data_IF_463987651763
#
_entry.id   IF_463987651763
#
_cell.length_a   1.000
_cell.length_b   1.000
_cell.length_c   1.000
_cell.angle_alpha   90.00
_cell.angle_beta   90.00
_cell.angle_gamma   90.00
#
_symmetry.space_group_name_H-M   'P 1'
#
loop_
_entity.id
_entity.type
_entity.pdbx_description
1 polymer ?
#
# COMPACT_ATOMS: atom_id res chain seq x y z
N UNK A 1 19.85 -40.55 2.86
CA UNK A 1 18.17 -40.89 3.65
C UNK A 1 18.10 -39.45 4.57
N UNK A 2 17.46 -38.29 4.81
CA UNK A 2 16.58 -38.00 3.70
C UNK A 2 16.79 -36.37 3.42
N UNK A 3 16.88 -35.79 2.10
CA UNK A 3 16.48 -34.51 1.92
C UNK A 3 15.59 -33.94 2.17
N UNK A 4 15.41 -33.44 3.37
CA UNK A 4 13.88 -32.65 3.71
C UNK A 4 13.60 -31.29 2.63
N UNK A 5 13.63 -31.92 1.16
CA UNK A 5 13.21 -30.61 0.59
C UNK A 5 11.90 -30.17 0.64
N UNK A 6 12.47 -28.63 1.77
CA UNK A 6 11.29 -27.91 2.00
C UNK A 6 10.78 -27.45 0.74
N UNK A 7 9.50 -28.37 0.38
CA UNK A 7 8.17 -27.76 -0.46
C UNK A 7 7.91 -26.08 0.17
N UNK A 8 8.60 -24.98 -0.32
CA UNK A 8 7.87 -23.69 -0.53
C UNK A 8 6.95 -23.51 -1.58
N UNK A 9 5.39 -24.16 -0.50
CA UNK A 9 4.39 -24.01 -1.12
C UNK A 9 4.56 -22.54 -1.91
N UNK A 10 4.14 -21.79 -2.76
CA UNK A 10 4.29 -20.23 -3.07
C UNK A 10 3.02 -20.36 -2.58
N UNK A 11 3.22 -19.21 -1.31
CA UNK A 11 2.28 -18.72 -0.88
C UNK A 11 2.06 -17.57 -1.50
N UNK A 12 0.68 -17.82 -2.09
CA UNK A 12 0.01 -16.67 -3.16
C UNK A 12 -0.33 -15.33 -2.35
N UNK A 13 0.65 -14.46 -2.85
CA UNK A 13 0.53 -12.90 -2.39
C UNK A 13 -0.50 -12.49 -2.11
N UNK A 14 -1.02 -11.77 -1.01
CA UNK A 14 -2.14 -10.98 -0.54
C UNK A 14 -2.14 -9.77 -1.83
N UNK A 15 -3.80 -10.11 -2.16
CA UNK A 15 -4.04 -8.95 -2.99
C UNK A 15 -3.83 -7.17 -1.97
N UNK A 16 -3.48 -6.25 -2.76
CA UNK A 16 -3.09 -5.24 -2.34
C UNK A 16 -4.47 -4.19 -2.59
N UNK A 17 -4.91 -3.63 -1.48
CA UNK A 17 -5.87 -2.84 -2.13
C UNK A 17 -5.60 -1.23 -1.65
N UNK A 18 -6.01 -0.25 -2.38
CA UNK A 18 -6.43 1.20 -2.11
C UNK A 18 -7.24 1.68 -3.15
N UNK A 19 -8.39 1.17 -2.44
CA UNK A 19 -9.91 2.48 -2.53
C UNK A 19 -10.09 3.69 -2.49
N UNK A 20 -10.43 4.81 -2.64
CA UNK A 20 -11.15 6.14 -2.35
C UNK A 20 -12.45 6.29 -3.13
N UNK A 21 -13.10 6.30 -2.52
CA UNK A 21 -14.54 5.81 -3.09
C UNK A 21 -15.65 7.32 -2.28
N UNK A 22 -16.13 8.42 -2.98
CA UNK A 22 -17.01 9.71 -2.74
C UNK A 22 -18.67 9.27 -3.39
N UNK A 23 -19.68 9.77 -2.04
CA UNK A 23 -20.74 9.62 -2.02
C UNK A 23 -21.72 10.84 -1.84
N UNK A 24 -22.39 10.80 -2.26
CA UNK A 24 -23.29 12.37 -2.15
C UNK A 24 -24.83 11.76 -1.67
N UNK A 25 -25.37 12.57 -1.00
CA UNK A 25 -26.94 12.47 -0.44
C UNK A 25 -27.37 13.66 -0.69
N UNK A 26 -29.04 13.91 -0.91
CA UNK A 26 -29.03 15.11 -0.55
C UNK A 26 -29.57 15.34 0.75
N UNK A 27 -29.51 13.83 1.78
CA UNK A 27 -29.45 14.04 3.47
C UNK A 27 -28.83 15.13 3.93
N UNK A 28 -29.37 16.01 4.84
CA UNK A 28 -28.57 16.45 5.53
C UNK A 28 -27.74 16.01 6.52
N UNK A 29 -26.26 16.42 6.43
CA UNK A 29 -24.80 15.77 7.09
C UNK A 29 -25.61 15.51 8.88
N UNK A 30 -26.17 16.30 8.91
CA UNK A 30 -26.91 16.01 10.37
C UNK A 30 -27.36 14.81 10.58
N UNK A 31 -28.43 14.36 10.23
CA UNK A 31 -29.00 13.55 10.32
C UNK A 31 -28.62 12.04 9.44
N UNK A 32 -27.51 12.27 8.85
CA UNK A 32 -26.65 10.88 8.54
C UNK A 32 -25.77 10.80 10.25
N UNK A 33 -26.03 9.64 10.90
CA UNK A 33 -26.06 9.52 11.84
C UNK A 33 -25.97 8.12 12.38
N UNK A 34 -25.33 7.43 13.38
CA UNK A 34 -25.06 5.47 13.51
C UNK A 34 -23.79 5.63 12.30
N UNK A 35 -23.50 5.88 11.28
CA UNK A 35 -22.04 5.46 11.02
C UNK A 35 -21.27 4.66 11.62
N UNK A 36 -20.66 3.16 11.18
CA UNK A 36 -19.62 2.61 11.75
C UNK A 36 -18.66 3.41 11.62
N UNK A 37 -17.60 3.68 12.91
CA UNK A 37 -16.74 4.48 13.07
C UNK A 37 -15.07 3.74 13.11
N UNK A 38 -15.37 2.65 13.27
CA UNK A 38 -13.84 1.75 13.50
C UNK A 38 -13.96 0.68 12.60
N UNK A 39 -12.33 0.66 11.74
CA UNK A 39 -12.22 -0.26 10.66
C UNK A 39 -12.77 -1.58 11.18
N UNK A 40 -12.36 -1.79 11.86
CA UNK A 40 -13.05 -3.63 12.55
C UNK A 40 -14.13 -3.31 12.11
N UNK A 41 -15.44 -2.35 12.17
CA UNK A 41 -16.50 -2.62 12.59
C UNK A 41 -17.25 -2.10 10.88
N UNK A 42 -16.45 -1.38 9.96
CA UNK A 42 -16.20 -1.31 8.75
C UNK A 42 -15.87 -2.62 7.76
N UNK A 43 -14.72 -3.09 8.08
CA UNK A 43 -14.64 -4.30 7.55
C UNK A 43 -15.46 -5.43 7.71
N UNK A 44 -15.78 -5.78 8.82
CA UNK A 44 -16.75 -6.57 8.97
C UNK A 44 -17.99 -6.27 8.46
N UNK A 45 -18.75 -5.09 8.09
CA UNK A 45 -19.76 -5.10 7.18
C UNK A 45 -20.00 -5.19 5.50
N UNK A 46 -18.42 -4.34 5.41
CA UNK A 46 -18.16 -3.92 3.83
C UNK A 46 -17.53 -5.15 3.16
N UNK A 47 -16.89 -5.87 3.95
CA UNK A 47 -15.93 -7.31 3.30
C UNK A 47 -16.70 -8.20 3.68
N UNK A 48 -16.62 -9.06 2.45
CA UNK A 48 -17.18 -10.84 2.96
C UNK A 48 -16.64 -11.30 4.29
N UNK A 49 -17.07 -12.15 4.91
CA UNK A 49 -16.35 -12.85 6.05
C UNK A 49 -15.35 -13.35 5.70
N UNK A 50 -15.13 -14.47 4.67
CA UNK A 50 -14.11 -15.07 4.13
C UNK A 50 -13.16 -14.26 3.23
N UNK A 51 -12.76 -13.02 3.19
CA UNK A 51 -11.65 -12.06 2.76
C UNK A 51 -10.64 -12.16 3.10
N UNK A 52 -10.74 -12.27 4.26
CA UNK A 52 -9.47 -12.24 5.32
C UNK A 52 -8.66 -10.74 5.45
N UNK A 53 -9.63 -9.93 4.73
CA UNK A 53 -9.25 -8.60 5.22
C UNK A 53 -8.10 -7.98 6.50
N UNK A 54 -6.76 -7.35 5.63
CA UNK A 54 -5.82 -6.63 6.86
C UNK A 54 -5.88 -5.47 6.72
N UNK A 55 -6.16 -4.26 7.19
CA UNK A 55 -6.13 -2.98 6.94
C UNK A 55 -6.83 -1.61 7.53
N UNK A 56 -6.85 -0.33 6.93
CA UNK A 56 -7.63 0.17 7.75
C UNK A 56 -9.14 0.76 6.46
N UNK A 57 -10.03 0.45 6.76
CA UNK A 57 -11.25 1.21 6.49
C UNK A 57 -11.73 2.05 6.84
N UNK A 58 -11.96 3.21 6.37
CA UNK A 58 -12.33 4.73 7.22
C UNK A 58 -14.02 5.10 6.47
N UNK A 59 -14.49 5.42 7.07
CA UNK A 59 -15.77 6.35 6.64
C UNK A 59 -16.02 7.69 7.43
N UNK A 60 -15.74 8.61 6.44
CA UNK A 60 -16.20 10.14 7.10
C UNK A 60 -17.62 10.97 6.50
N UNK A 61 -17.86 11.88 7.09
CA UNK A 61 -18.74 12.76 6.11
C UNK A 61 -18.68 14.11 6.53
N UNK A 62 -18.81 14.98 5.05
CA UNK A 62 -18.96 16.46 5.39
C UNK A 62 -19.96 17.23 4.30
N UNK A 63 -20.39 18.26 4.81
CA UNK A 63 -21.19 18.93 4.61
C UNK A 63 -21.20 19.20 2.63
N UNK A 64 -22.23 19.06 2.40
CA UNK A 64 -21.25 19.54 0.34
C UNK A 64 -23.14 20.29 0.02
N UNK A 65 -22.91 21.35 -0.19
CA UNK A 65 -24.10 22.18 -0.50
C UNK A 65 -24.89 21.91 0.59
N UNK A 66 -26.36 21.63 -0.06
CA UNK A 66 -27.19 21.89 0.82
C UNK A 66 -27.42 20.06 1.42
N UNK A 67 -26.60 18.87 1.05
CA UNK A 67 -26.52 17.69 1.13
C UNK A 67 -25.44 17.28 1.87
N UNK A 68 -25.01 15.85 2.12
CA UNK A 68 -24.05 15.36 2.80
C UNK A 68 -23.03 14.31 1.61
N UNK A 69 -21.71 14.67 2.07
CA UNK A 69 -20.71 13.57 1.31
C UNK A 69 -20.40 12.95 1.94
N UNK A 70 -20.20 11.52 1.81
CA UNK A 70 -19.61 10.92 2.16
C UNK A 70 -17.83 9.85 1.47
N UNK A 71 -17.15 9.45 2.40
CA UNK A 71 -15.77 9.38 1.87
C UNK A 71 -15.20 8.50 2.47
N UNK A 72 -15.28 7.46 2.10
CA UNK A 72 -15.14 6.14 2.36
C UNK A 72 -13.46 5.69 1.55
N UNK A 73 -12.12 5.63 2.34
CA UNK A 73 -11.06 4.90 1.89
C UNK A 73 -10.91 3.62 2.61
N UNK A 74 -10.38 2.47 1.87
CA UNK A 74 -9.79 1.46 2.00
C UNK A 74 -8.83 1.03 1.68
N UNK A 75 -7.82 1.02 2.51
CA UNK A 75 -5.95 0.74 2.74
C UNK A 75 -5.83 -0.44 3.13
N UNK A 76 -5.55 -1.37 2.41
CA UNK A 76 -4.72 -2.84 3.37
C UNK A 76 -4.61 -3.94 2.12
N UNK A 77 -4.65 -5.22 2.44
CA UNK A 77 -4.50 -6.65 2.08
C UNK A 77 -5.54 -7.36 2.21
N UNK A 78 -5.44 -8.16 0.86
CA UNK A 78 -6.93 -8.87 1.15
C UNK A 78 -6.28 -10.30 1.34
N UNK A 79 -6.95 -11.84 2.06
CA UNK A 79 -6.17 -12.83 1.61
C UNK A 79 -6.24 -13.54 0.27
N UNK A 80 -5.12 -14.06 0.14
CA UNK A 80 -4.55 -14.55 -1.33
C UNK A 80 -5.24 -16.05 -1.19
N UNK A 81 -5.90 -16.03 -0.17
CA UNK A 81 -6.98 -17.71 -0.26
C UNK A 81 -8.43 -17.13 -0.49
N UNK A 82 -8.75 -15.72 -0.67
CA UNK A 82 -10.08 -15.36 -1.19
C UNK A 82 -10.22 -15.52 -2.38
N UNK A 83 -11.96 -16.33 -2.93
CA UNK A 83 -12.05 -16.15 -4.26
C UNK A 83 -13.23 -15.53 -4.58
N UNK A 84 -13.48 -14.18 -4.03
CA UNK A 84 -14.80 -13.47 -4.01
C UNK A 84 -13.37 -12.23 -4.78
N UNK A 85 -12.74 -11.87 -4.79
CA UNK A 85 -11.98 -11.00 -5.06
C UNK A 85 -10.25 -11.30 -6.24
N UNK A 86 -10.76 -10.51 -7.46
CA UNK A 86 -9.30 -10.83 -8.28
C UNK A 86 -8.50 -9.85 -8.38
N UNK A 87 -9.10 -8.98 -8.08
CA UNK A 87 -8.61 -7.41 -8.16
C UNK A 87 -9.27 -6.39 -7.77
N UNK A 88 -8.36 -5.08 -7.28
CA UNK A 88 -9.12 -4.38 -6.55
C UNK A 88 -10.05 -3.56 -6.85
N UNK A 89 -10.76 -3.87 -8.07
CA UNK A 89 -12.05 -3.46 -8.95
C UNK A 89 -12.89 -3.87 -8.31
N UNK A 90 -12.68 -5.81 -8.27
CA UNK A 90 -13.73 -6.38 -7.59
C UNK A 90 -14.29 -5.86 -6.12
N UNK A 91 -12.69 -5.46 -5.37
CA UNK A 91 -13.14 -5.21 -4.10
C UNK A 91 -13.99 -4.01 -3.69
N UNK A 92 -13.66 -2.84 -4.90
CA UNK A 92 -14.54 -1.36 -4.66
C UNK A 92 -15.70 -1.66 -4.84
N UNK A 93 -15.72 -2.33 -6.13
CA UNK A 93 -17.44 -3.40 -6.57
C UNK A 93 -18.21 -3.81 -5.43
N UNK A 94 -17.78 -4.73 -4.82
CA UNK A 94 -18.29 -5.38 -3.44
C UNK A 94 -18.49 -4.30 -2.12
N UNK A 95 -17.77 -3.31 -1.99
CA UNK A 95 -17.28 -2.37 -0.95
C UNK A 95 -18.67 -1.35 -1.42
N UNK A 96 -18.33 -1.01 -2.58
CA UNK A 96 -19.73 0.12 -2.73
C UNK A 96 -21.16 -0.54 -2.22
N UNK A 97 -20.80 -2.26 -3.13
CA UNK A 97 -22.21 -2.76 -3.17
C UNK A 97 -22.82 -2.74 -1.74
N UNK A 98 -22.36 -3.28 -0.50
CA UNK A 98 -22.71 -3.10 0.63
C UNK A 98 -22.78 -1.97 1.46
N UNK A 99 -21.73 -1.40 0.89
CA UNK A 99 -21.95 0.21 1.81
C UNK A 99 -23.52 0.94 1.14
N UNK A 100 -24.00 0.85 -0.13
CA UNK A 100 -25.23 1.10 -0.48
C UNK A 100 -26.28 0.31 0.54
N UNK A 101 -26.06 -0.86 0.62
CA UNK A 101 -27.17 -1.43 1.09
C UNK A 101 -26.86 -1.06 3.06
N UNK A 102 -26.12 -0.97 3.21
CA UNK A 102 -25.90 -0.42 4.58
C UNK A 102 -26.63 0.81 4.86
N UNK A 103 -26.35 2.19 3.70
CA UNK A 103 -26.72 3.44 3.80
C UNK A 103 -27.94 3.19 3.82
N UNK A 104 -28.90 2.15 2.92
CA UNK A 104 -30.50 1.93 2.83
C UNK A 104 -31.01 1.78 3.95
N UNK A 105 -29.99 0.54 4.68
CA UNK A 105 -30.37 0.16 6.03
C UNK A 105 -31.02 1.50 7.00
N UNK A 106 -30.19 2.10 6.58
CA UNK A 106 -30.27 3.49 7.66
C UNK A 106 -31.14 4.38 6.85
N UNK A 107 -31.62 4.33 6.40
CA UNK A 107 -33.07 5.13 5.52
C UNK A 107 -32.16 6.22 5.15
N UNK A 108 -30.75 6.60 4.74
CA UNK A 108 -30.18 7.79 3.86
C UNK A 108 -30.32 6.99 2.11
N UNK A 109 -31.39 7.88 1.73
CA UNK A 109 -31.98 7.72 0.11
C UNK A 109 -31.09 8.66 -0.78
N UNK A 110 -30.98 8.59 -2.07
CA UNK A 110 -30.85 9.37 -3.13
C UNK A 110 -28.60 8.91 -3.02
N UNK A 111 -28.41 8.15 -2.73
CA UNK A 111 -26.70 7.79 -2.50
C UNK A 111 -26.46 7.88 -4.14
N UNK A 112 -25.57 8.82 -4.49
CA UNK A 112 -24.88 8.26 -5.70
C UNK A 112 -23.47 8.46 -5.62
N UNK A 113 -22.78 7.72 -6.35
CA UNK A 113 -21.52 7.49 -6.32
C UNK A 113 -20.84 9.00 -7.17
N UNK A 114 -20.52 9.82 -6.52
CA UNK A 114 -19.51 10.97 -7.31
C UNK A 114 -17.83 10.90 -7.47
N UNK A 115 -17.52 9.75 -6.99
CA UNK A 115 -16.03 9.36 -7.12
C UNK A 115 -15.42 8.24 -7.20
N UNK A 116 -14.65 7.19 -7.78
CA UNK A 116 -14.17 6.02 -7.61
C UNK A 116 -13.01 6.45 -7.75
N UNK A 117 -11.96 6.05 -6.90
CA UNK A 117 -10.75 6.13 -7.28
C UNK A 117 -9.92 4.95 -7.20
N UNK A 118 -9.00 4.24 -7.72
CA UNK A 118 -8.19 2.37 -7.66
C UNK A 118 -7.31 2.92 -7.77
N UNK A 119 -6.19 3.57 -6.92
CA UNK A 119 -4.51 2.65 -7.00
C UNK A 119 -4.26 1.07 -7.08
N UNK A 120 -3.61 1.10 -8.05
CA UNK A 120 -2.97 -0.35 -8.87
C UNK A 120 -1.93 -0.57 -8.12
N UNK A 121 -1.24 -1.78 -8.39
CA UNK A 121 0.38 -1.74 -8.10
C UNK A 121 1.05 -1.13 -9.31
N UNK A 122 2.05 -0.74 -9.25
CA UNK A 122 3.54 0.45 -9.99
C UNK A 122 2.88 1.74 -10.49
N UNK A 123 2.69 2.07 -9.16
CA UNK A 123 2.24 3.91 -8.92
C UNK A 123 1.41 4.12 -10.42
N UNK A 124 0.37 3.51 -10.97
CA UNK A 124 -0.95 3.35 -11.05
C UNK A 124 -2.53 4.16 -9.75
N UNK A 125 -2.62 4.84 -10.47
CA UNK A 125 -4.03 5.70 -10.16
C UNK A 125 -4.94 5.73 -11.21
N UNK A 126 -6.37 4.91 -11.10
CA UNK A 126 -7.06 5.30 -12.07
C UNK A 126 -8.50 5.50 -11.18
N UNK A 127 -8.68 6.79 -11.72
CA UNK A 127 -10.13 7.40 -10.64
C UNK A 127 -11.22 8.08 -12.16
N UNK A 128 -12.28 7.61 -11.63
CA UNK A 128 -14.10 8.36 -12.57
C UNK A 128 -14.38 9.44 -11.29
N UNK A 129 -15.29 10.54 -12.35
CA UNK A 129 -15.42 11.32 -11.21
C UNK A 129 -16.81 12.22 -12.39
N UNK A 130 -18.16 12.29 -11.21
CA UNK A 130 -19.20 12.79 -12.28
C UNK A 130 -18.62 14.58 -12.06
N UNK A 131 -19.11 14.69 -13.43
CA UNK A 131 -18.59 16.51 -13.66
C UNK A 131 -20.18 17.16 -14.54
N UNK A 132 -20.37 17.93 -13.91
CA UNK A 132 -21.33 18.64 -14.87
C UNK A 132 -21.54 18.92 -16.19
N UNK A 133 -22.39 18.70 -16.66
CA UNK A 133 -22.40 18.05 -18.03
C UNK A 133 -22.18 19.52 -19.52
N UNK A 134 -22.05 20.82 -18.37
CA UNK A 134 -21.34 21.95 -19.43
C UNK A 134 -19.86 22.18 -18.80
N UNK A 135 -19.07 21.46 -18.39
CA UNK A 135 -18.01 21.48 -18.61
C UNK A 135 -17.44 21.35 -19.58
N UNK A 136 -17.30 22.46 -20.31
CA UNK A 136 -16.41 22.33 -21.92
C UNK A 136 -15.44 22.23 -21.72
N UNK A 137 -14.40 21.59 -21.02
CA UNK A 137 -12.53 21.77 -20.92
C UNK A 137 -12.83 20.14 -21.22
N UNK A 138 -12.48 19.57 -22.14
CA UNK A 138 -11.24 18.47 -22.34
C UNK A 138 -10.28 18.56 -21.86
N UNK A 139 -9.91 17.53 -20.15
CA UNK A 139 -8.40 18.03 -19.66
C UNK A 139 -7.68 17.86 -20.58
N UNK A 140 -5.80 18.37 -20.43
CA UNK A 140 -5.01 17.83 -21.22
C UNK A 140 -4.64 16.59 -21.12
N UNK A 141 -4.11 15.89 -21.94
CA UNK A 141 -3.17 14.46 -21.59
C UNK A 141 -1.92 14.28 -21.95
N UNK A 142 -1.13 13.76 -20.92
CA UNK A 142 0.47 13.76 -21.17
C UNK A 142 1.20 12.55 -21.08
N UNK A 143 2.19 12.40 -21.78
CA UNK A 143 2.83 11.50 -21.95
C UNK A 143 4.35 11.98 -21.77
N UNK A 144 4.49 11.80 -20.12
CA UNK A 144 6.27 11.91 -19.97
C UNK A 144 7.34 10.93 -20.56
N UNK A 145 8.41 11.39 -21.10
CA UNK A 145 9.57 10.92 -21.12
C UNK A 145 10.14 10.91 -20.32
N UNK A 146 10.56 9.60 -19.14
CA UNK A 146 11.28 9.83 -18.79
C UNK A 146 12.92 9.21 -18.45
N UNK A 147 12.81 8.41 -19.62
CA UNK A 147 14.35 7.77 -19.92
C UNK A 147 14.61 7.04 -21.13
N UNK A 148 15.55 7.46 -22.13
CA UNK A 148 15.55 6.56 -23.48
C UNK A 148 15.03 7.49 -24.45
N UNK A 149 15.41 6.80 -26.09
CA UNK A 149 14.54 7.63 -26.62
C UNK A 149 12.59 7.42 -27.25
N UNK A 150 11.82 6.57 -26.75
CA UNK A 150 10.84 5.73 -26.67
C UNK A 150 10.40 6.20 -28.49
N UNK A 151 11.08 5.68 -29.22
CA UNK A 151 10.84 6.15 -30.66
C UNK A 151 10.06 5.19 -31.21
N UNK A 152 10.09 3.54 -30.86
CA UNK A 152 8.77 2.93 -31.11
C UNK A 152 7.22 2.49 -30.66
N UNK A 153 7.65 3.35 -29.07
CA UNK A 153 6.34 3.74 -29.11
C UNK A 153 6.02 4.75 -29.17
N UNK A 154 6.57 6.03 -29.72
CA UNK A 154 6.09 7.65 -30.12
C UNK A 154 5.21 7.40 -31.28
N UNK A 155 5.78 6.32 -31.98
CA UNK A 155 5.80 6.04 -33.49
C UNK A 155 4.05 5.03 -33.61
N UNK A 156 3.86 4.25 -32.16
CA UNK A 156 2.73 3.49 -32.06
C UNK A 156 1.76 4.62 -31.73
N UNK A 157 2.04 5.44 -30.93
CA UNK A 157 0.78 6.79 -30.58
C UNK A 157 0.66 7.57 -32.29
N UNK A 158 1.98 7.58 -32.63
CA UNK A 158 1.37 8.53 -33.85
C UNK A 158 0.44 7.51 -34.84
N UNK A 159 0.83 6.25 -35.31
CA UNK A 159 -0.38 5.63 -36.13
C UNK A 159 -1.60 6.19 -36.32
N UNK A 160 -1.96 6.26 -37.37
CA UNK A 160 -2.99 7.06 -37.59
C UNK A 160 -4.56 6.71 -37.16
N UNK A 161 -4.01 4.97 -37.27
CA UNK A 161 -5.19 4.05 -36.86
C UNK A 161 -5.58 4.16 -35.51
N UNK A 162 -6.37 4.87 -34.92
CA UNK A 162 -7.10 5.10 -33.64
C UNK A 162 -6.17 4.24 -32.60
N UNK A 163 -5.04 5.27 -31.72
CA UNK A 163 -4.60 4.28 -30.86
C UNK A 163 -5.12 3.80 -29.18
N UNK A 164 -5.61 2.65 -29.21
CA UNK A 164 -6.26 1.69 -28.24
C UNK A 164 -5.89 1.75 -27.23
N UNK A 165 -5.30 3.28 -26.84
CA UNK A 165 -5.22 3.33 -25.47
C UNK A 165 -5.78 3.51 -24.37
N UNK A 166 -7.09 3.64 -24.71
CA UNK A 166 -8.26 3.22 -23.79
C UNK A 166 -9.66 2.76 -24.80
N UNK A 167 -10.42 2.78 -23.88
CA UNK A 167 -11.56 1.89 -23.96
C UNK A 167 -12.32 3.73 -25.27
N UNK A 168 -12.82 3.13 -26.59
CA UNK A 168 -13.64 3.91 -27.58
C UNK A 168 -14.56 4.58 -27.02
N UNK A 169 -15.24 4.66 -25.96
CA UNK A 169 -16.58 5.31 -25.14
C UNK A 169 -15.34 6.29 -24.25
N UNK A 170 -14.17 6.57 -24.18
CA UNK A 170 -13.30 7.60 -23.19
C UNK A 170 -13.10 8.19 -24.52
N UNK A 171 -13.64 9.69 -24.47
CA UNK A 171 -13.06 10.32 -25.28
C UNK A 171 -11.45 11.86 -24.60
N UNK A 172 -10.70 11.88 -25.26
CA UNK A 172 -9.66 12.54 -24.48
C UNK A 172 -9.20 13.81 -25.60
N UNK A 173 -7.92 14.11 -24.66
CA UNK A 173 -7.37 15.18 -25.70
C UNK A 173 -6.58 14.85 -26.03
N UNK A 174 -5.58 15.33 -27.12
CA UNK A 174 -4.55 14.62 -27.63
C UNK A 174 -3.31 14.71 -26.76
N UNK A 175 -2.88 13.53 -27.09
CA UNK A 175 -1.53 13.24 -26.04
C UNK A 175 -0.49 14.21 -26.11
N UNK A 176 0.14 15.18 -25.31
CA UNK A 176 1.30 15.77 -25.12
C UNK A 176 2.09 15.41 -24.98
N UNK A 177 3.15 15.30 -25.54
CA UNK A 177 4.47 14.67 -25.09
C UNK A 177 5.69 15.26 -24.97
N UNK A 178 5.88 15.12 -23.29
CA UNK A 178 7.01 16.01 -22.90
C UNK A 178 8.26 15.01 -22.69
N UNK A 179 9.21 15.55 -23.29
CA UNK A 179 10.47 14.78 -23.09
C UNK A 179 11.60 15.36 -21.89
N UNK A 180 11.42 14.49 -20.69
CA UNK A 180 12.99 15.41 -19.47
C UNK A 180 14.32 15.83 -20.43
N UNK A 181 14.79 17.42 -19.98
CA UNK A 181 15.33 17.85 -20.08
C UNK A 181 16.88 17.18 -19.96
N UNK A 182 16.66 16.13 -19.13
CA UNK A 182 18.14 15.47 -18.88
C UNK A 182 17.82 13.74 -19.45
N UNK A 183 17.37 13.61 -19.89
CA UNK A 183 16.53 11.61 -20.23
C UNK A 183 18.29 11.12 -20.70
N UNK A 184 18.57 10.41 -20.39
CA UNK A 184 19.71 9.29 -20.94
C UNK A 184 19.07 8.40 -22.17
N UNK A 185 19.46 9.05 -23.45
CA UNK A 185 18.79 8.78 -24.30
C UNK A 185 19.03 7.47 -25.02
N UNK A 186 20.67 7.01 -24.34
CA UNK A 186 20.61 5.43 -24.29
C UNK A 186 20.41 4.39 -23.52
N UNK A 187 19.71 5.12 -22.52
CA UNK A 187 18.84 3.95 -21.65
C UNK A 187 17.16 3.80 -22.16
N UNK A 188 16.99 2.34 -21.72
CA UNK A 188 15.87 1.85 -21.75
C UNK A 188 14.61 2.61 -22.32
N UNK A 189 13.43 2.55 -22.81
CA UNK A 189 12.39 3.82 -22.64
C UNK A 189 11.45 3.36 -21.25
N UNK A 190 11.28 4.33 -21.25
CA UNK A 190 10.87 4.97 -19.45
C UNK A 190 10.03 5.85 -19.86
N UNK A 191 8.43 6.03 -19.15
CA UNK A 191 7.33 6.37 -19.73
C UNK A 191 6.34 6.63 -18.10
N UNK A 192 5.90 7.38 -18.07
CA UNK A 192 4.70 8.24 -17.10
C UNK A 192 3.52 8.70 -18.13
N UNK A 193 2.41 8.21 -17.80
CA UNK A 193 0.94 8.72 -18.47
C UNK A 193 0.25 9.17 -17.47
N UNK A 194 -0.28 11.06 -18.00
CA UNK A 194 -1.28 11.30 -17.24
C UNK A 194 -2.51 11.57 -18.59
N UNK A 195 -3.57 10.58 -18.14
CA UNK A 195 -5.00 10.96 -19.15
C UNK A 195 -5.93 11.37 -18.51
N UNK A 196 -6.56 12.14 -18.80
CA UNK A 196 -7.83 13.19 -18.49
C UNK A 196 -8.79 12.71 -20.09
N UNK A 197 -10.08 12.03 -19.48
CA UNK A 197 -10.92 12.17 -20.70
C UNK A 197 -12.46 12.09 -19.91
N UNK A 198 -13.55 12.04 -21.27
CA UNK A 198 -14.67 12.41 -20.92
C UNK A 198 -15.39 11.07 -21.22
N UNK A 199 -16.55 10.26 -20.55
CA UNK A 199 -17.20 9.69 -20.65
C UNK A 199 -18.90 9.71 -20.64
N UNK A 200 -19.55 9.52 -21.73
CA UNK A 200 -20.80 8.95 -21.89
C UNK A 200 -21.40 8.80 -20.07
N UNK A 201 -22.57 9.43 -19.99
CA UNK A 201 -23.35 9.51 -18.19
C UNK A 201 -23.28 8.04 -18.31
N UNK A 202 -22.98 7.12 -17.12
CA UNK A 202 -23.56 5.61 -16.77
C UNK A 202 -24.91 5.37 -16.19
N UNK A 203 -25.50 4.45 -16.85
CA UNK A 203 -26.81 4.05 -16.18
C UNK A 203 -26.87 3.20 -15.09
N UNK A 204 -26.12 3.27 -14.48
CA UNK A 204 -25.73 2.62 -13.14
C UNK A 204 -24.13 3.01 -12.47
N UNK A 205 -24.22 2.95 -11.21
CA UNK A 205 -22.76 3.05 -10.67
C UNK A 205 -21.92 2.07 -10.56
N UNK A 206 -22.07 0.71 -10.52
CA UNK A 206 -21.49 -0.13 -11.07
C UNK A 206 -20.96 -0.23 -12.52
N UNK A 207 -21.37 0.39 -13.54
CA UNK A 207 -20.31 1.01 -14.42
C UNK A 207 -19.28 1.98 -14.48
N UNK A 208 -19.37 2.38 -14.03
CA UNK A 208 -17.99 3.47 -13.14
C UNK A 208 -16.89 2.53 -13.02
N UNK A 209 -17.31 1.36 -12.08
CA UNK A 209 -16.34 0.20 -12.03
C UNK A 209 -15.59 -0.48 -13.13
N UNK A 210 -16.64 -0.98 -13.69
CA UNK A 210 -16.23 -1.74 -15.06
C UNK A 210 -15.44 -1.06 -16.05
N UNK A 211 -15.58 0.61 -16.24
CA UNK A 211 -15.18 1.09 -16.77
C UNK A 211 -13.97 1.03 -16.60
N UNK A 212 -13.34 1.26 -15.45
CA UNK A 212 -11.85 1.47 -14.73
C UNK A 212 -11.32 0.49 -14.99
N UNK A 213 -11.66 -0.64 -14.60
CA UNK A 213 -11.57 -1.99 -15.11
C UNK A 213 -10.86 -2.48 -16.43
N UNK A 214 -11.46 -1.60 -17.46
CA UNK A 214 -11.56 -1.78 -18.76
C UNK A 214 -10.15 -1.03 -19.46
N UNK A 215 -10.11 0.40 -18.81
CA UNK A 215 -9.21 0.69 -18.95
C UNK A 215 -7.51 0.80 -18.83
N UNK A 216 -7.50 -0.15 -17.42
CA UNK A 216 -6.01 -0.83 -17.02
C UNK A 216 -6.42 -1.86 -18.14
N UNK A 217 -7.18 -2.80 -18.42
CA UNK A 217 -7.19 -4.04 -19.40
C UNK A 217 -6.36 -3.40 -20.65
N UNK A 218 -6.75 -2.18 -21.22
CA UNK A 218 -6.45 -1.90 -22.17
C UNK A 218 -4.98 -1.84 -22.28
N UNK A 219 -4.85 -0.62 -21.41
CA UNK A 219 -3.34 0.05 -21.09
C UNK A 219 -2.59 -1.11 -20.77
N UNK A 220 -2.94 -1.68 -20.22
CA UNK A 220 -1.74 -2.92 -19.85
C UNK A 220 -1.86 -4.10 -21.10
N UNK A 221 -2.58 -4.26 -21.93
CA UNK A 221 -2.78 -4.99 -23.18
C UNK A 221 -1.71 -4.04 -24.24
N UNK A 222 -2.35 -2.60 -24.00
CA UNK A 222 -1.16 -2.41 -24.69
C UNK A 222 0.08 -1.74 -24.48
N UNK A 223 0.55 -1.30 -23.66
CA UNK A 223 2.25 -1.83 -23.21
C UNK A 223 2.82 -3.23 -23.20
N UNK A 224 2.03 -4.19 -22.80
CA UNK A 224 2.28 -5.21 -23.09
C UNK A 224 2.54 -5.57 -24.61
N UNK A 225 2.37 -4.78 -25.41
CA UNK A 225 2.40 -4.85 -26.86
C UNK A 225 3.97 -3.95 -27.20
N UNK A 226 4.30 -3.07 -26.14
CA UNK A 226 5.52 -2.11 -26.53
C UNK A 226 7.08 -2.81 -25.88
N UNK A 227 7.78 -3.66 -26.49
CA UNK A 227 8.12 -4.72 -25.85
C UNK A 227 9.76 -3.88 -25.04
N UNK A 228 9.62 -2.46 -25.89
CA UNK A 228 10.98 -1.38 -25.40
C UNK A 228 10.60 -0.50 -25.15
N UNK A 229 9.11 -0.35 -24.59
CA UNK A 229 9.08 0.68 -23.25
C UNK A 229 8.16 0.08 -22.01
N UNK A 230 9.10 0.50 -21.07
CA UNK A 230 7.96 1.01 -19.66
C UNK A 230 7.35 1.73 -18.64
N UNK A 231 5.96 0.92 -18.81
CA UNK A 231 5.48 2.27 -18.24
C UNK A 231 5.65 2.71 -16.37
N UNK A 232 6.28 3.72 -16.12
CA UNK A 232 6.51 3.88 -14.84
C UNK A 232 5.16 4.34 -13.68
N UNK A 233 4.37 5.00 -14.11
CA UNK A 233 3.36 5.38 -13.61
C UNK A 233 2.10 5.96 -14.04
N UNK A 234 0.89 5.54 -14.00
CA UNK A 234 -0.33 5.96 -15.01
C UNK A 234 -0.90 6.69 -13.99
N UNK A 235 -1.66 8.09 -13.81
CA UNK A 235 -2.25 8.52 -13.50
C UNK A 235 -3.78 8.59 -14.81
N UNK A 236 -4.87 7.69 -14.63
CA UNK A 236 -6.29 8.41 -15.24
C UNK A 236 -6.87 9.15 -14.68
N UNK A 237 -7.39 10.09 -15.54
CA UNK A 237 -8.95 10.50 -14.47
C UNK A 237 -9.95 10.66 -16.10
N UNK A 238 -10.99 10.04 -15.35
CA UNK A 238 -12.63 10.11 -16.23
C UNK A 238 -13.26 10.71 -15.56
N UNK A 239 -13.76 11.65 -16.47
CA UNK A 239 -14.90 12.85 -15.92
C UNK A 239 -16.72 12.33 -16.87
N UNK A 240 -17.37 11.91 -16.29
CA UNK A 240 -18.53 11.78 -16.25
C UNK A 240 -19.59 12.79 -16.04
N UNK A 241 -20.33 12.75 -17.84
CA UNK A 241 -21.12 13.61 -17.55
C UNK A 241 -22.61 13.26 -16.79
N UNK A 242 -22.94 14.40 -15.96
CA UNK A 242 -24.31 13.73 -14.88
C UNK A 242 -25.10 15.43 -14.70
N UNK A 243 -26.54 14.95 -15.33
CA UNK A 243 -27.39 16.37 -14.20
C UNK A 243 -27.24 16.51 -13.18
N UNK A 244 -26.83 15.45 -12.04
CA UNK A 244 -26.40 15.70 -10.90
C UNK A 244 -24.96 15.52 -10.18
N UNK A 245 -24.25 16.78 -10.91
CA UNK A 245 -23.17 17.02 -10.17
C UNK A 245 -23.80 18.31 -9.55
N UNK A 246 -23.33 17.84 -8.17
CA UNK A 246 -23.36 19.02 -7.03
C UNK A 246 -22.35 19.26 -7.13
N UNK A 247 -21.83 20.66 -7.14
CA UNK A 247 -20.70 21.42 -6.71
C UNK A 247 -20.20 20.39 -5.26
N UNK A 248 -19.43 19.53 -5.55
CA UNK A 248 -18.51 18.69 -4.39
C UNK A 248 -17.65 19.87 -4.40
N UNK A 249 -17.33 20.97 -3.67
CA UNK A 249 -16.35 22.05 -3.33
C UNK A 249 -14.98 21.21 -2.60
N UNK A 250 -14.61 20.84 -3.29
CA UNK A 250 -13.27 19.88 -2.73
C UNK A 250 -12.80 21.21 -2.33
N UNK A 251 -13.01 21.27 -0.91
CA UNK A 251 -12.15 21.87 0.30
C UNK A 251 -11.56 20.65 0.72
N UNK A 252 -11.04 19.50 -0.14
CA UNK A 252 -9.72 19.16 0.52
C UNK A 252 -8.79 19.75 -0.72
N UNK A 253 -7.65 20.02 -0.28
CA UNK A 253 -6.78 20.68 -1.81
C UNK A 253 -6.60 19.48 -2.01
N UNK A 254 -6.71 19.55 -3.54
CA UNK A 254 -5.92 18.81 -4.60
C UNK A 254 -4.37 19.15 -3.90
N UNK A 255 -4.15 18.62 -3.39
CA UNK A 255 -2.54 17.86 -3.18
C UNK A 255 -2.48 16.89 -4.89
N UNK A 256 -2.02 17.82 -5.66
CA UNK A 256 -1.75 17.14 -6.83
C UNK A 256 -0.69 15.71 -6.35
N UNK A 257 -1.98 14.81 -7.00
CA UNK A 257 -1.72 13.87 -6.99
C UNK A 257 -0.69 13.28 -8.64
N UNK A 258 0.66 13.94 -8.71
CA UNK A 258 1.66 13.55 -8.65
C UNK A 258 2.87 13.70 -7.53
N UNK A 259 2.86 12.23 -7.79
CA UNK A 259 3.97 11.80 -7.25
C UNK A 259 3.56 11.56 -5.78
N UNK A 260 3.89 10.60 -5.14
CA UNK A 260 4.29 10.51 -3.69
C UNK A 260 4.78 11.60 -3.10
N UNK A 261 4.13 13.35 -3.09
CA UNK A 261 4.74 14.29 -2.41
C UNK A 261 4.34 13.66 -0.72
N UNK A 262 5.48 13.20 0.15
CA UNK A 262 5.91 13.40 1.74
C UNK A 262 5.50 14.45 1.79
N UNK A 263 4.63 14.99 2.78
CA UNK A 263 4.43 16.23 3.33
C UNK A 263 5.95 16.02 4.04
N UNK A 264 7.20 16.66 3.70
CA UNK A 264 8.31 16.92 4.12
C UNK A 264 7.88 17.85 5.11
N UNK A 265 8.53 17.05 6.72
CA UNK A 265 7.86 18.53 8.29
C UNK A 265 8.66 19.79 7.38
N UNK A 266 8.04 20.98 7.62
CA UNK A 266 8.44 22.08 7.75
C UNK A 266 9.48 22.31 8.37
N UNK A 267 10.84 23.52 8.44
CA UNK A 267 12.22 22.93 8.52
C UNK A 267 12.20 23.28 10.26
N UNK A 268 11.46 23.57 10.62
CA UNK A 268 11.09 23.38 12.02
C UNK A 268 10.21 22.52 12.55
N UNK A 269 9.47 21.72 12.28
CA UNK A 269 9.53 20.64 12.65
C UNK A 269 10.10 19.27 12.50
N UNK A 270 10.98 19.02 11.00
CA UNK A 270 11.88 18.36 11.00
C UNK A 270 13.00 18.32 12.10
N UNK A 271 13.43 19.44 12.07
CA UNK A 271 14.48 19.51 13.49
C UNK A 271 14.05 19.03 15.11
N UNK A 272 12.45 18.87 15.27
CA UNK A 272 12.17 18.37 16.10
C UNK A 272 11.83 17.02 16.03
N UNK A 273 11.76 16.66 14.50
CA UNK A 273 11.96 15.08 14.76
C UNK A 273 12.78 14.08 14.50
N UNK A 274 13.52 15.01 14.43
CA UNK A 274 14.95 14.78 14.19
C UNK A 274 15.78 14.66 15.61
N UNK A 275 15.52 15.89 16.18
CA UNK A 275 15.83 15.58 17.54
C UNK A 275 15.21 14.06 18.54
N UNK A 276 13.90 14.23 18.28
CA UNK A 276 13.24 13.02 18.69
C UNK A 276 13.94 11.83 18.68
N UNK A 277 13.74 11.70 17.26
CA UNK A 277 14.79 10.40 16.59
C UNK A 277 16.10 10.27 17.14
N UNK A 278 17.09 11.55 17.37
CA UNK A 278 18.76 11.53 18.10
C UNK A 278 18.49 11.23 19.50
N UNK A 279 17.24 11.60 20.37
CA UNK A 279 17.07 11.30 21.76
C UNK A 279 16.86 9.80 21.92
N UNK A 280 15.65 9.39 20.63
CA UNK A 280 15.54 7.22 21.01
C UNK A 280 16.83 6.45 20.86
N UNK A 281 17.63 7.11 20.04
CA UNK A 281 18.78 6.50 19.08
C UNK A 281 19.63 6.60 20.44
N UNK A 282 19.82 7.76 21.15
CA UNK A 282 20.43 7.68 22.68
C UNK A 282 20.01 6.47 23.55
N UNK A 283 18.74 6.52 23.72
CA UNK A 283 18.16 5.89 24.58
C UNK A 283 18.57 4.41 24.89
N UNK A 284 18.53 3.81 23.21
CA UNK A 284 18.43 2.74 22.30
C UNK A 284 20.05 2.15 23.01
N UNK A 285 20.69 3.36 22.53
CA UNK A 285 22.63 2.75 22.89
C UNK A 285 22.43 2.85 24.27
N UNK A 286 21.82 3.81 24.94
CA UNK A 286 22.04 3.61 26.41
C UNK A 286 21.43 2.27 27.24
N UNK A 287 20.74 1.71 26.41
CA UNK A 287 19.98 0.38 26.88
C UNK A 287 20.84 -0.74 26.19
N UNK A 288 21.51 -0.54 25.04
CA UNK A 288 22.86 -1.71 24.78
C UNK A 288 23.65 -1.45 25.38
N UNK A 289 24.49 -0.30 25.82
CA UNK A 289 25.23 -0.40 26.88
C UNK A 289 25.13 -1.04 28.16
N UNK A 290 24.15 -0.37 28.77
CA UNK A 290 23.90 -1.44 29.91
C UNK A 290 23.38 -3.16 29.84
N UNK A 291 22.43 -3.21 28.47
CA UNK A 291 22.90 -4.46 28.38
C UNK A 291 24.39 -5.19 28.29
N UNK A 292 24.92 -4.62 27.33
CA UNK A 292 26.46 -4.88 27.04
C UNK A 292 26.98 -4.86 28.74
N UNK A 293 27.10 -4.02 29.55
CA UNK A 293 27.50 -3.73 30.84
C UNK A 293 27.03 -5.38 31.26
N UNK A 294 26.25 -5.69 31.37
CA UNK A 294 25.19 -6.74 32.39
C UNK A 294 25.15 -8.00 31.81
N UNK A 295 25.92 -8.10 30.21
CA UNK A 295 26.06 -9.38 29.46
C UNK A 295 28.02 -9.45 29.59
N UNK A 296 28.30 -8.69 29.79
CA UNK A 296 29.58 -8.54 30.21
C UNK A 296 30.23 -9.08 31.66
N UNK A 297 29.15 -9.01 32.73
CA UNK A 297 29.17 -9.70 33.87
C UNK A 297 28.73 -10.72 34.31
N UNK A 298 28.13 -11.12 33.45
CA UNK A 298 27.75 -12.58 33.03
C UNK A 298 28.29 -13.32 32.83
N UNK A 299 29.15 -13.16 31.85
CA UNK A 299 29.95 -13.56 31.69
C UNK A 299 31.38 -13.81 32.40
N UNK A 300 31.76 -12.96 32.73
CA UNK A 300 32.60 -12.52 33.94
C UNK A 300 32.43 -14.03 34.91
N UNK A 301 31.35 -13.36 35.37
CA UNK A 301 30.84 -14.45 36.45
C UNK A 301 30.84 -16.56 36.05
N UNK A 302 30.28 -16.53 34.52
CA UNK A 302 30.65 -17.69 33.99
C UNK A 302 31.95 -18.22 33.59
N UNK A 303 33.10 -17.34 33.21
CA UNK A 303 34.18 -17.54 33.38
C UNK A 303 34.91 -17.93 34.64
N UNK A 304 34.46 -17.03 35.93
CA UNK A 304 34.88 -17.49 37.52
C UNK A 304 34.57 -18.77 37.51
N UNK A 305 33.28 -19.30 37.46
CA UNK A 305 32.64 -20.38 37.77
C UNK A 305 33.58 -21.23 37.17
N UNK A 306 33.77 -21.14 35.90
CA UNK A 306 34.55 -22.28 35.23
C UNK A 306 35.97 -22.77 35.70
N UNK A 307 36.55 -21.20 35.73
CA UNK A 307 38.03 -21.39 36.33
C UNK A 307 37.64 -21.96 37.89
N UNK A 308 37.00 -21.68 38.51
CA UNK A 308 36.78 -22.24 40.00
C UNK A 308 36.40 -23.94 39.99
N UNK A 309 35.33 -24.18 38.81
CA UNK A 309 35.53 -25.37 38.87
C UNK A 309 36.77 -26.37 38.17
N UNK A 310 37.53 -25.98 37.39
CA UNK A 310 38.51 -26.22 36.55
C UNK A 310 39.70 -26.83 37.50
N UNK A 311 40.21 -25.57 38.93
CA UNK A 311 40.78 -25.53 39.87
C UNK A 311 40.31 -26.96 41.13
N UNK A 312 38.86 -27.04 41.11
CA UNK A 312 38.22 -27.96 42.14
C UNK A 312 38.76 -29.32 40.96
N UNK A 313 38.31 -29.55 39.45
CA UNK A 313 38.46 -30.75 39.19
C UNK A 313 40.63 -30.90 39.44
N UNK A 314 41.31 -29.91 39.08
CA UNK A 314 42.57 -30.27 39.22
C UNK A 314 43.36 -30.67 40.37
N UNK A 315 42.68 -29.76 41.58
CA UNK A 315 42.71 -30.53 43.09
C UNK A 315 42.46 -31.47 43.36
N UNK A 316 41.35 -32.30 42.52
CA UNK A 316 40.65 -33.56 42.87
C UNK A 316 41.72 -34.93 42.39
N UNK A 317 42.66 -33.87 40.75
CA UNK A 317 43.47 -35.28 40.18
C UNK A 317 44.76 -34.91 41.56
N UNK A 318 45.08 -33.51 41.51
CA UNK A 318 46.34 -33.80 42.78
C UNK A 318 45.86 -34.40 43.76
N UNK A 319 45.21 -34.04 44.12
CA UNK A 319 45.11 -35.28 45.75
C UNK A 319 45.00 -36.44 45.91
N UNK A 320 44.66 -37.28 44.36
CA UNK A 320 45.03 -38.20 43.89
C UNK A 320 46.47 -38.72 44.01
N UNK A 321 47.15 -37.57 43.52
CA UNK A 321 48.79 -38.08 42.77
C UNK A 321 49.67 -37.71 44.54
N UNK A 322 48.81 -36.92 45.37
CA UNK A 322 49.57 -36.78 46.68
C UNK A 322 49.05 -37.98 47.63
N UNK A 323 48.09 -38.51 47.39
CA UNK A 323 47.57 -39.77 48.28
C UNK A 323 48.37 -41.12 47.73
N UNK A 324 48.61 -40.67 47.14
CA UNK A 324 49.31 -42.47 45.91
C UNK A 324 50.89 -42.48 45.99
N UNK A 325 51.37 -41.42 46.33
CA UNK A 325 52.72 -40.89 46.81
C UNK A 325 53.23 -41.23 47.84
N UNK A 326 52.70 -41.54 48.86
CA UNK A 326 52.61 -41.49 50.51
C UNK A 326 52.37 -42.48 51.86
N UNK A 327 52.33 -43.36 50.94
CA UNK A 327 51.79 -44.83 52.19
C UNK A 327 52.50 -45.88 51.19
N UNK A 328 54.23 -45.90 50.99
CA UNK A 328 55.06 -47.50 50.66
C UNK A 328 56.14 -47.42 51.23
N UNK A 329 56.45 -47.17 52.73
CA UNK A 329 57.47 -47.49 53.25
C UNK A 329 57.16 -47.39 54.70
N UNK A 330 57.36 -48.37 55.64
CA UNK A 330 57.72 -48.33 56.96
C UNK A 330 56.53 -49.44 57.62
N UNK A 331 56.64 -50.62 57.70
CA UNK A 331 57.01 -51.43 59.02
C UNK A 331 55.34 -52.36 59.41
N UNK A 332 55.63 -53.51 59.05
CA UNK A 332 55.20 -54.72 59.85
C UNK A 332 55.84 -54.63 61.16
N UNK A 333 54.95 -54.77 62.43
CA UNK A 333 55.43 -55.21 63.30
C UNK A 333 54.24 -55.05 64.18
N UNK A 334 53.60 -56.69 64.69
CA UNK A 334 53.71 -57.40 65.68
C UNK A 334 52.15 -56.99 66.24
N UNK A 335 51.96 -58.53 66.52
CA UNK A 335 51.13 -58.82 68.33
C UNK A 335 49.22 -58.70 68.27
N UNK A 336 48.88 -59.66 68.12
CA UNK A 336 47.70 -60.34 69.15
C UNK A 336 46.54 -59.30 69.04
#
# INVERSE_FOLDING_TARGET
MMSKLRAEADAASPLQVAVDLVYTTDSSCRSVRELPSSSDALATRLMPANAGFRGNLQLSKAASGDGCALYLTVKGAVSATSTDFQNGFDVARSVHHQLTELLSAKWIENVNLARAAVALDGDKLLAVSLTAEDANATPESMLTVQQGACTELLNALKSKDDVDLLPRQVETSPLDVIKQTDADEAASCAVSLDVAGFTPRFSSDAEAFQLLKAVDEKMESFFAGQPSATLTSANVRLHVASVVAQNVSMEMESENVSSLKFNAPSYEEALGIFALVAVLVAMMMGVVAQKKRNDQRSRERYDRANRAAQIRRVSIRMSQYDQENQEYEGEEDNLL
#
